data_IF_898528424171
#
_entry.id   IF_898528424171
#
_cell.length_a   1.000
_cell.length_b   1.000
_cell.length_c   1.000
_cell.angle_alpha   90.00
_cell.angle_beta   90.00
_cell.angle_gamma   90.00
#
_symmetry.space_group_name_H-M   'P 1'
#
loop_
_entity.id
_entity.type
_entity.pdbx_description
1 polymer ?
#
# COMPACT_ATOMS: atom_id res chain seq x y z
N UNK A 1 4.59 5.38 60.38
CA UNK A 1 5.35 5.84 58.84
C UNK A 1 6.26 4.41 58.39
N UNK A 2 4.86 3.60 57.72
CA UNK A 2 5.49 2.91 57.11
C UNK A 2 6.45 2.89 55.80
N UNK A 3 7.59 2.24 55.50
CA UNK A 3 8.04 2.49 54.20
C UNK A 3 7.45 1.90 53.28
N UNK A 4 7.44 2.59 51.70
CA UNK A 4 6.73 2.25 50.61
C UNK A 4 7.94 0.81 50.06
N UNK A 5 6.98 0.11 49.25
CA UNK A 5 7.22 -1.34 49.23
C UNK A 5 8.31 -1.11 47.55
N UNK A 6 9.79 -1.39 47.69
CA UNK A 6 10.82 -1.06 46.70
C UNK A 6 10.46 -1.79 45.21
N UNK A 7 10.46 -1.29 43.98
CA UNK A 7 10.69 -1.35 42.64
C UNK A 7 11.47 -2.68 42.57
N UNK A 8 10.03 -3.92 42.06
CA UNK A 8 10.67 -5.45 41.24
C UNK A 8 11.17 -4.36 39.87
N UNK A 9 11.64 -4.03 39.69
CA UNK A 9 13.22 -4.13 38.54
C UNK A 9 12.82 -5.86 38.33
N UNK A 10 11.74 -6.87 37.80
CA UNK A 10 12.03 -8.09 37.29
C UNK A 10 12.78 -7.42 35.66
N UNK A 11 13.50 -8.39 35.49
CA UNK A 11 13.99 -8.47 33.86
C UNK A 11 13.52 -8.42 33.10
N UNK A 12 13.34 -6.74 32.63
CA UNK A 12 12.73 -6.64 31.09
C UNK A 12 13.19 -7.75 29.78
N UNK A 13 12.59 -9.09 29.83
CA UNK A 13 12.81 -9.41 28.80
C UNK A 13 12.97 -9.09 27.42
N UNK A 14 14.41 -8.92 26.80
CA UNK A 14 14.66 -9.08 25.68
C UNK A 14 13.59 -9.42 25.06
N UNK A 15 12.80 -9.17 24.67
CA UNK A 15 12.05 -9.19 23.51
C UNK A 15 12.36 -9.44 22.15
N UNK A 16 12.63 -10.92 21.85
CA UNK A 16 14.10 -11.13 20.95
C UNK A 16 13.43 -10.41 19.49
N UNK A 17 14.40 -9.35 18.85
CA UNK A 17 13.85 -8.52 17.58
C UNK A 17 13.31 -9.56 16.21
N UNK A 18 12.78 -10.40 16.38
CA UNK A 18 12.43 -11.44 15.35
C UNK A 18 11.08 -11.52 14.65
N UNK A 19 10.77 -11.78 13.22
CA UNK A 19 9.75 -11.55 12.70
C UNK A 19 9.05 -12.86 13.47
N UNK A 20 7.70 -12.78 13.64
CA UNK A 20 6.93 -13.53 14.15
C UNK A 20 6.21 -14.31 12.61
N UNK A 21 5.17 -15.46 12.88
CA UNK A 21 4.72 -16.15 11.86
C UNK A 21 3.02 -16.31 12.18
N UNK A 22 2.88 -15.81 13.63
CA UNK A 22 1.60 -16.59 14.15
C UNK A 22 0.79 -16.15 13.39
N UNK A 23 -0.52 -16.47 14.04
CA UNK A 23 -2.13 -16.28 13.04
C UNK A 23 -2.27 -14.89 13.01
N UNK A 24 -1.70 -14.08 13.69
CA UNK A 24 -1.91 -12.39 13.43
C UNK A 24 -1.11 -12.40 12.46
N UNK A 25 0.06 -12.46 12.29
CA UNK A 25 0.76 -12.08 11.09
C UNK A 25 0.57 -12.77 9.86
N UNK A 26 -0.40 -13.77 10.00
CA UNK A 26 -0.91 -14.72 8.75
C UNK A 26 -2.30 -13.46 8.18
N UNK A 27 -3.10 -13.20 9.63
CA UNK A 27 -4.11 -12.38 9.53
C UNK A 27 -3.73 -11.18 8.53
N UNK A 28 -2.85 -10.83 9.30
CA UNK A 28 -2.37 -8.91 8.54
C UNK A 28 -1.79 -8.92 7.34
N UNK A 29 -0.85 -10.51 7.22
CA UNK A 29 -0.09 -10.69 5.98
C UNK A 29 -1.56 -9.95 4.39
N UNK A 30 -2.92 -10.14 4.62
CA UNK A 30 -3.32 -10.46 3.70
C UNK A 30 -4.53 -9.09 4.03
N UNK A 31 -4.10 -8.04 4.81
CA UNK A 31 -4.34 -6.81 5.13
C UNK A 31 -4.77 -5.79 3.91
N UNK A 32 -3.75 -6.26 3.25
CA UNK A 32 -3.79 -5.07 1.66
C UNK A 32 -3.91 -5.48 0.47
N UNK A 33 -4.53 -6.81 0.68
CA UNK A 33 -5.47 -7.20 -0.40
C UNK A 33 -6.35 -6.40 -0.87
N UNK A 34 -7.23 -5.62 -0.33
CA UNK A 34 -8.05 -4.81 -0.86
C UNK A 34 -7.41 -3.62 -1.86
N UNK A 35 -6.07 -2.66 -1.74
CA UNK A 35 -5.44 -2.23 -2.55
C UNK A 35 -4.48 -2.93 -3.40
N UNK A 36 -3.91 -4.17 -3.00
CA UNK A 36 -2.98 -4.90 -4.42
C UNK A 36 -3.63 -5.88 -5.24
N UNK A 37 -4.97 -6.28 -5.06
CA UNK A 37 -5.56 -7.07 -5.72
C UNK A 37 -6.33 -5.76 -7.09
N UNK A 38 -7.17 -5.14 -6.96
CA UNK A 38 -7.83 -4.34 -7.78
C UNK A 38 -6.72 -3.88 -9.17
N UNK A 39 -5.59 -3.54 -8.62
CA UNK A 39 -4.49 -2.77 -9.41
C UNK A 39 -3.98 -3.90 -9.96
N UNK A 40 -3.48 -4.76 -9.34
CA UNK A 40 -2.97 -6.05 -10.11
C UNK A 40 -4.06 -6.47 -11.48
N UNK A 41 -5.06 -6.82 -11.18
CA UNK A 41 -5.83 -6.44 -12.12
C UNK A 41 -6.53 -6.23 -13.15
N UNK A 42 -5.98 -4.81 -12.77
CA UNK A 42 -6.08 -3.70 -14.32
C UNK A 42 -4.99 -3.74 -14.52
N UNK A 43 -3.58 -3.80 -14.26
CA UNK A 43 -2.50 -4.20 -14.95
C UNK A 43 -2.62 -5.50 -16.07
N UNK A 44 -3.00 -6.63 -15.56
CA UNK A 44 -3.24 -7.52 -16.10
C UNK A 44 -4.31 -7.53 -17.34
N UNK A 45 -5.49 -7.22 -16.77
CA UNK A 45 -7.15 -7.04 -17.87
C UNK A 45 -6.63 -5.80 -18.47
N UNK A 46 -6.49 -4.66 -18.34
CA UNK A 46 -6.17 -3.45 -19.76
C UNK A 46 -4.81 -3.37 -20.13
N UNK A 47 -3.93 -3.74 -19.94
CA UNK A 47 -2.60 -3.24 -19.75
C UNK A 47 -1.64 -4.62 -20.76
N UNK A 48 -2.40 -5.94 -20.28
CA UNK A 48 -1.99 -6.78 -20.68
C UNK A 48 -0.43 -7.28 -19.98
N UNK A 49 -0.39 -6.69 -19.00
CA UNK A 49 1.42 -6.96 -18.94
C UNK A 49 0.96 -8.30 -18.17
N UNK A 50 2.03 -9.26 -18.38
CA UNK A 50 2.60 -10.64 -18.08
C UNK A 50 2.46 -10.95 -16.34
N UNK A 51 1.39 -11.56 -15.96
CA UNK A 51 1.14 -12.06 -14.53
C UNK A 51 3.04 -11.90 -13.54
N UNK A 52 3.71 -12.27 -14.49
CA UNK A 52 4.75 -12.99 -13.71
C UNK A 52 5.80 -11.99 -13.49
N UNK A 53 5.95 -11.05 -13.94
CA UNK A 53 6.85 -9.89 -13.69
C UNK A 53 6.23 -9.30 -12.33
N UNK A 54 4.69 -8.84 -12.70
CA UNK A 54 4.13 -8.26 -11.00
C UNK A 54 4.28 -8.89 -10.08
N UNK A 55 4.03 -10.34 -10.16
CA UNK A 55 3.98 -11.12 -8.98
C UNK A 55 4.85 -11.28 -8.39
N UNK A 56 6.09 -11.87 -8.95
CA UNK A 56 7.32 -11.56 -8.78
C UNK A 56 8.38 -10.83 -8.32
N UNK A 57 8.06 -9.64 -8.48
CA UNK A 57 8.22 -8.46 -8.42
C UNK A 57 7.59 -8.02 -6.47
N UNK A 58 6.34 -7.85 -6.29
CA UNK A 58 5.82 -7.76 -5.29
C UNK A 58 6.18 -9.01 -3.81
N UNK A 59 6.19 -10.19 -4.79
CA UNK A 59 6.64 -10.99 -4.00
C UNK A 59 8.40 -10.50 -3.43
N UNK A 60 9.26 -10.98 -4.45
CA UNK A 60 10.71 -10.60 -3.90
C UNK A 60 10.16 -9.60 -3.06
N UNK A 61 10.20 -7.92 -3.22
CA UNK A 61 10.47 -7.05 -2.55
C UNK A 61 9.44 -7.06 -1.39
N UNK A 62 8.41 -7.51 -1.13
CA UNK A 62 7.51 -7.91 0.43
C UNK A 62 8.57 -8.54 1.29
N UNK A 63 9.42 -9.71 0.41
CA UNK A 63 10.08 -10.66 1.47
C UNK A 63 11.14 -9.88 1.66
N UNK A 64 12.22 -9.38 1.11
CA UNK A 64 13.18 -8.69 1.45
C UNK A 64 12.73 -7.36 2.26
N UNK A 65 11.87 -6.29 2.32
CA UNK A 65 11.70 -5.22 3.42
C UNK A 65 10.81 -6.09 4.50
N UNK A 66 10.65 -7.36 4.28
CA UNK A 66 9.75 -7.66 5.80
C UNK A 66 10.65 -8.21 6.22
N UNK A 67 11.88 -8.49 5.96
CA UNK A 67 13.24 -9.03 6.42
C UNK A 67 14.25 -7.63 6.96
N UNK A 68 14.12 -6.39 5.93
CA UNK A 68 14.85 -5.53 6.31
C UNK A 68 14.45 -4.73 7.22
N UNK A 69 12.95 -4.29 7.20
CA UNK A 69 12.52 -3.61 8.42
C UNK A 69 11.83 -4.16 9.37
N UNK A 70 11.76 -5.61 9.60
CA UNK A 70 10.80 -6.39 10.32
C UNK A 70 9.58 -5.86 10.91
N UNK A 71 8.95 -4.58 10.44
CA UNK A 71 7.98 -4.00 10.43
C UNK A 71 6.72 -4.80 9.50
N UNK A 72 5.91 -3.99 10.01
CA UNK A 72 4.83 -4.64 8.86
C UNK A 72 5.10 -3.84 7.45
N UNK A 73 5.84 -3.52 6.96
CA UNK A 73 6.78 -2.48 5.87
C UNK A 73 5.90 -3.38 4.67
N UNK A 74 5.44 -1.83 4.12
CA UNK A 74 4.60 -2.40 3.12
C UNK A 74 5.09 -2.31 1.80
N UNK A 75 4.30 -2.97 0.73
CA UNK A 75 4.81 -2.83 -0.70
C UNK A 75 3.30 -2.76 -2.12
N UNK A 76 3.58 -1.59 -2.19
CA UNK A 76 2.27 -1.14 -3.04
C UNK A 76 2.09 -1.05 -4.54
N UNK A 77 1.27 -1.16 -5.18
CA UNK A 77 1.33 -0.50 -6.18
C UNK A 77 1.37 1.06 -6.56
N UNK A 78 2.11 1.98 -6.78
CA UNK A 78 1.89 2.96 -6.93
C UNK A 78 0.89 3.62 -8.12
N UNK A 79 -0.28 4.32 -6.81
CA UNK A 79 -1.42 4.60 -7.12
C UNK A 79 -1.46 5.59 -8.71
N UNK A 80 -1.37 6.47 -8.82
CA UNK A 80 -1.08 7.18 -9.85
C UNK A 80 -0.88 6.40 -11.32
N UNK A 81 0.05 6.15 -11.35
CA UNK A 81 0.73 5.56 -12.34
C UNK A 81 -0.38 4.09 -12.58
N UNK A 82 -0.77 3.71 -11.53
CA UNK A 82 -2.32 2.14 -11.44
C UNK A 82 -3.67 2.96 -12.38
N UNK A 83 -3.91 4.27 -11.50
CA UNK A 83 -5.32 4.73 -12.12
C UNK A 83 -5.00 5.01 -13.70
N UNK A 84 -3.55 5.71 -14.11
CA UNK A 84 -3.57 5.70 -15.45
C UNK A 84 -3.27 5.14 -16.67
N UNK A 85 -2.66 4.10 -15.69
CA UNK A 85 -2.72 2.48 -16.49
C UNK A 85 -4.59 1.85 -16.72
N UNK A 86 -4.93 1.96 -15.83
CA UNK A 86 -6.06 1.27 -15.41
C UNK A 86 -7.42 1.99 -16.03
N UNK A 87 -7.12 3.10 -16.22
CA UNK A 87 -8.55 4.17 -17.03
C UNK A 87 -8.62 4.06 -18.41
N UNK A 88 -7.02 4.47 -19.29
CA UNK A 88 -6.85 4.52 -20.80
C UNK A 88 -7.81 5.91 -21.25
N UNK A 89 -8.62 6.01 -20.47
CA UNK A 89 -10.11 6.99 -20.70
C UNK A 89 -9.31 8.29 -21.12
N UNK A 90 -8.53 8.69 -20.67
CA UNK A 90 -8.63 10.05 -20.39
C UNK A 90 -7.07 11.08 -21.52
N UNK A 91 -5.90 9.88 -21.93
CA UNK A 91 -4.98 10.30 -22.44
C UNK A 91 -4.81 10.43 -23.76
N UNK A 92 -4.09 11.59 -23.39
CA UNK A 92 -3.39 11.90 -25.49
C UNK A 92 -2.55 10.94 -25.86
N UNK A 93 -1.76 10.21 -24.91
CA UNK A 93 -0.84 9.10 -25.64
C UNK A 93 -1.59 7.69 -25.09
N UNK A 94 -1.16 6.45 -25.81
CA UNK A 94 -1.57 5.13 -25.68
C UNK A 94 -0.56 4.69 -24.59
N UNK A 95 -0.84 3.95 -23.35
CA UNK A 95 -0.23 3.39 -22.27
C UNK A 95 0.04 1.89 -22.96
N UNK A 96 1.61 2.03 -22.90
CA UNK A 96 1.93 0.62 -23.00
C UNK A 96 2.66 -0.25 -22.13
N UNK A 97 2.56 -1.47 -22.02
CA UNK A 97 3.65 -1.83 -21.01
C UNK A 97 5.40 -1.50 -20.85
N UNK A 98 5.81 -1.07 -21.98
CA UNK A 98 6.92 -0.21 -21.93
C UNK A 98 7.11 0.97 -21.63
N UNK A 99 6.05 2.03 -21.30
CA UNK A 99 5.90 2.86 -20.68
C UNK A 99 5.33 2.86 -19.05
N UNK A 100 5.06 1.95 -19.00
CA UNK A 100 4.84 1.36 -17.35
C UNK A 100 6.32 0.72 -16.86
N UNK A 101 6.99 0.21 -17.80
CA UNK A 101 8.32 -0.20 -17.39
C UNK A 101 9.66 0.64 -17.10
N UNK A 102 8.88 2.03 -17.76
CA UNK A 102 9.86 3.27 -18.01
C UNK A 102 9.67 3.82 -16.83
N UNK A 103 8.28 3.97 -16.43
CA UNK A 103 7.89 4.70 -15.35
C UNK A 103 8.62 4.05 -14.18
N UNK A 104 9.58 2.93 -13.99
CA UNK A 104 9.87 1.96 -12.69
C UNK A 104 10.79 2.59 -13.10
N UNK A 105 11.75 2.52 -13.92
CA UNK A 105 12.95 2.76 -14.28
C UNK A 105 13.38 4.36 -13.67
N UNK A 106 12.28 5.31 -14.29
CA UNK A 106 12.29 6.74 -14.06
C UNK A 106 12.62 6.87 -12.50
N UNK A 107 10.78 6.43 -11.90
CA UNK A 107 10.74 6.38 -10.23
C UNK A 107 12.05 6.00 -9.48
N UNK A 108 12.35 4.87 -10.21
CA UNK A 108 13.18 4.20 -9.11
C UNK A 108 14.71 4.45 -9.02
N UNK A 109 15.53 5.60 -10.10
CA UNK A 109 16.39 6.18 -10.36
C UNK A 109 16.19 7.47 -9.56
N UNK A 110 15.20 8.09 -9.41
CA UNK A 110 15.13 9.62 -8.70
C UNK A 110 14.85 9.17 -7.23
N UNK A 111 14.29 8.20 -6.85
CA UNK A 111 14.43 7.79 -5.36
C UNK A 111 15.59 7.30 -4.82
N UNK A 112 16.24 6.70 -6.11
CA UNK A 112 17.71 6.05 -5.36
C UNK A 112 18.67 7.45 -5.27
N UNK A 113 18.72 8.55 -6.10
CA UNK A 113 19.57 9.42 -6.33
C UNK A 113 19.14 9.91 -5.00
N UNK A 114 17.58 10.31 -4.71
CA UNK A 114 17.16 11.51 -3.70
C UNK A 114 17.61 10.86 -2.25
N UNK A 115 17.32 9.01 -2.54
CA UNK A 115 17.65 8.67 -0.91
C UNK A 115 19.30 8.56 -0.72
N UNK A 116 20.74 8.11 -1.82
CA UNK A 116 21.93 8.27 -1.60
C UNK A 116 22.43 9.66 -1.29
N UNK A 117 22.02 10.33 -2.03
CA UNK A 117 22.43 11.67 -1.98
C UNK A 117 21.84 12.62 -0.21
N UNK A 118 20.97 11.55 0.27
CA UNK A 118 19.80 12.37 1.21
C UNK A 118 19.00 13.54 1.05
N UNK A 119 19.08 13.82 -0.04
CA UNK A 119 18.42 14.69 -0.04
C UNK A 119 16.85 14.51 -0.11
N UNK A 120 16.33 13.47 -0.44
CA UNK A 120 14.75 13.21 0.44
C UNK A 120 14.59 13.13 2.06
N UNK A 121 15.19 13.31 2.77
CA UNK A 121 15.18 13.51 4.10
C UNK A 121 15.27 15.22 3.92
N UNK A 122 16.12 15.90 3.09
CA UNK A 122 16.12 17.61 3.33
C UNK A 122 14.69 17.61 2.50
N UNK A 123 13.65 17.32 1.86
CA UNK A 123 12.64 17.79 1.42
C UNK A 123 11.83 17.53 2.72
N UNK A 124 11.80 16.11 2.72
CA UNK A 124 10.63 15.75 4.11
C UNK A 124 10.92 16.99 4.87
N UNK A 125 11.76 17.48 5.46
CA UNK A 125 11.72 18.13 6.32
C UNK A 125 11.21 19.68 6.38
N UNK A 126 11.54 20.17 4.95
CA UNK A 126 10.17 21.50 4.77
C UNK A 126 9.02 20.93 4.18
N UNK A 127 8.66 19.81 4.36
CA UNK A 127 7.17 19.39 4.11
C UNK A 127 6.39 19.42 5.29
N UNK A 128 5.48 20.53 5.81
CA UNK A 128 4.90 20.83 7.31
C UNK A 128 3.55 19.88 7.61
N UNK A 129 4.04 19.40 9.27
CA UNK A 129 3.40 18.01 9.53
C UNK A 129 1.72 18.06 9.39
N UNK A 130 1.02 19.28 9.33
CA UNK A 130 -0.07 19.49 8.83
C UNK A 130 -0.35 19.04 7.46
N UNK A 131 0.09 19.46 6.53
CA UNK A 131 0.43 18.12 5.11
C UNK A 131 0.23 16.82 5.50
N UNK A 132 1.02 16.67 6.07
CA UNK A 132 1.20 14.94 6.07
C UNK A 132 0.29 14.66 6.76
N UNK A 133 -0.24 15.19 7.94
CA UNK A 133 -1.53 14.41 8.37
C UNK A 133 -2.42 14.39 7.77
N UNK A 134 -2.84 15.89 6.71
CA UNK A 134 -4.18 15.73 6.22
C UNK A 134 -4.08 14.65 4.43
N UNK A 135 -2.61 14.86 4.25
CA UNK A 135 -2.61 13.69 3.44
C UNK A 135 -2.88 11.79 4.07
N UNK A 136 -2.63 11.96 5.09
CA UNK A 136 -2.75 10.21 5.75
C UNK A 136 -4.39 10.36 6.19
N UNK A 137 -5.03 11.32 6.57
CA UNK A 137 -6.37 11.63 6.67
C UNK A 137 -7.24 11.11 5.51
N UNK A 138 -6.78 12.13 4.56
CA UNK A 138 -7.93 12.15 3.52
C UNK A 138 -7.49 11.03 2.61
N UNK A 139 -6.38 9.73 2.98
CA UNK A 139 -6.41 8.71 1.76
C UNK A 139 -6.88 7.84 3.04
N UNK A 140 -6.75 7.98 4.33
CA UNK A 140 -7.66 6.87 4.78
C UNK A 140 -9.33 7.28 4.57
N UNK A 141 -10.10 8.37 4.90
CA UNK A 141 -11.21 8.48 4.07
C UNK A 141 -11.39 8.21 3.01
N UNK A 142 -10.44 7.90 1.82
CA UNK A 142 -10.48 7.95 0.32
C UNK A 142 -10.80 6.69 0.49
N UNK A 143 -9.83 5.68 1.18
CA UNK A 143 -10.37 4.40 1.34
C UNK A 143 -11.71 3.57 1.61
N UNK A 144 -11.90 4.18 2.89
CA UNK A 144 -13.36 4.42 3.38
C UNK A 144 -14.59 4.57 2.42
N UNK A 145 -14.12 5.31 1.64
CA UNK A 145 -15.02 5.37 0.34
C UNK A 145 -15.30 4.64 -0.22
N UNK A 146 -14.05 4.42 -1.15
CA UNK A 146 -13.90 3.05 -2.13
C UNK A 146 -14.53 1.68 -1.59
N UNK A 147 -14.06 1.29 -0.35
CA UNK A 147 -14.14 0.58 0.23
C UNK A 147 -15.94 0.15 0.00
N UNK A 148 -17.00 1.58 0.77
CA UNK A 148 -18.10 1.59 0.78
C UNK A 148 -18.49 0.75 -0.93
N UNK A 149 -17.87 2.00 -1.93
CA UNK A 149 -18.50 1.74 -3.05
C UNK A 149 -18.58 0.02 -3.59
N UNK A 150 -17.14 -0.63 -3.12
CA UNK A 150 -16.77 -2.01 -3.55
C UNK A 150 -17.61 -2.95 -2.46
N UNK A 151 -18.09 -2.42 -1.64
CA UNK A 151 -19.50 -3.05 -0.87
C UNK A 151 -20.51 -3.07 -1.53
N UNK A 152 -20.83 -1.84 -2.35
CA UNK A 152 -22.05 -1.61 -3.33
C UNK A 152 -22.64 -2.77 -4.04
N UNK A 153 -21.41 -3.54 -4.50
CA UNK A 153 -21.84 -4.37 -5.54
C UNK A 153 -22.43 -5.45 -5.17
N UNK A 154 -21.88 -5.82 -3.79
CA UNK A 154 -23.59 -6.67 -3.02
C UNK A 154 -23.31 -6.67 -1.57
N UNK A 155 -24.92 -5.76 -1.35
CA UNK A 155 -24.90 -5.64 0.18
C UNK A 155 -25.17 -6.50 1.15
N UNK A 156 -25.74 -7.24 0.67
CA UNK A 156 -26.28 -8.65 1.58
C UNK A 156 -24.72 -9.49 2.42
N UNK A 157 -23.34 -9.89 1.24
CA UNK A 157 -22.49 -10.20 1.50
C UNK A 157 -21.74 -9.20 2.44
N UNK A 158 -22.06 -7.80 2.23
CA UNK A 158 -20.85 -6.79 2.94
C UNK A 158 -21.82 -6.76 3.85
N UNK A 159 -22.93 -6.82 4.42
CA UNK A 159 -23.72 -6.06 5.66
C UNK A 159 -22.82 -7.73 6.33
N UNK A 160 -22.98 -8.90 6.12
CA UNK A 160 -22.91 -9.73 6.71
C UNK A 160 -21.36 -10.07 7.09
N UNK A 161 -20.56 -9.72 6.57
CA UNK A 161 -19.29 -9.47 6.11
C UNK A 161 -18.68 -8.21 7.52
N UNK A 162 -19.36 -7.49 7.17
CA UNK A 162 -19.20 -5.67 8.19
C UNK A 162 -19.52 -6.30 9.74
N UNK A 163 -20.43 -7.22 9.57
CA UNK A 163 -21.23 -7.14 10.98
C UNK A 163 -20.21 -8.61 11.79
N UNK A 164 -19.80 -9.54 10.73
CA UNK A 164 -18.84 -10.38 11.56
C UNK A 164 -17.31 -9.88 11.65
N UNK A 165 -17.47 -8.53 10.80
CA UNK A 165 -15.83 -7.84 10.90
C UNK A 165 -15.47 -7.21 12.35
N UNK A 166 -16.92 -6.20 12.67
CA UNK A 166 -17.16 -5.74 14.12
C UNK A 166 -17.14 -6.72 15.00
N UNK A 167 -17.94 -7.84 15.24
CA UNK A 167 -17.61 -8.71 16.30
C UNK A 167 -16.51 -9.17 16.57
N UNK A 168 -15.88 -9.12 15.95
CA UNK A 168 -14.41 -10.02 15.30
C UNK A 168 -13.30 -9.06 15.61
N UNK A 169 -13.11 -8.25 15.86
CA UNK A 169 -12.00 -7.13 14.87
C UNK A 169 -11.20 -7.06 16.05
N UNK A 170 -11.24 -7.24 17.22
CA UNK A 170 -10.78 -7.17 18.34
C UNK A 170 -10.35 -9.08 18.87
N UNK A 171 -11.09 -9.65 18.32
CA UNK A 171 -10.76 -11.15 18.72
C UNK A 171 -9.20 -11.58 18.64
N UNK A 172 -8.44 -11.91 19.22
CA UNK A 172 -6.96 -12.45 19.05
C UNK A 172 -7.06 -13.97 18.68
N UNK A 173 -8.34 -14.55 19.38
CA UNK A 173 -8.27 -16.27 18.94
C UNK A 173 -8.55 -16.38 17.51
N UNK A 174 -9.79 -15.97 16.70
CA UNK A 174 -10.11 -15.79 15.44
C UNK A 174 -9.69 -14.54 14.83
N UNK A 175 -8.81 -14.17 13.88
CA UNK A 175 -8.16 -12.95 13.58
C UNK A 175 -9.76 -13.03 12.42
N UNK A 176 -10.37 -12.04 12.66
CA UNK A 176 -11.54 -11.57 11.23
C UNK A 176 -11.17 -11.83 10.13
N UNK A 177 -9.48 -11.55 9.39
CA UNK A 177 -9.33 -11.36 8.40
C UNK A 177 -9.01 -13.57 7.95
N UNK A 178 -9.44 -14.13 8.52
CA UNK A 178 -9.51 -15.51 7.85
C UNK A 178 -11.05 -16.24 8.12
N UNK A 179 -11.86 -14.95 8.83
CA UNK A 179 -13.13 -15.19 8.77
C UNK A 179 -14.00 -14.62 7.25
N UNK A 180 -13.02 -13.54 6.67
CA UNK A 180 -13.45 -12.93 5.71
C UNK A 180 -12.67 -13.54 4.30
N UNK A 181 -11.81 -14.33 4.63
CA UNK A 181 -11.12 -14.76 3.19
C UNK A 181 -11.59 -15.95 3.00
N UNK A 182 -12.40 -17.26 4.39
CA UNK A 182 -13.35 -18.09 3.88
C UNK A 182 -14.81 -17.76 3.29
N UNK A 183 -15.63 -16.32 4.39
CA UNK A 183 -16.63 -16.25 3.90
C UNK A 183 -16.57 -16.00 2.71
N UNK A 184 -15.75 -14.83 1.77
CA UNK A 184 -15.32 -14.38 0.90
C UNK A 184 -15.28 -15.61 -0.43
N UNK A 185 -14.67 -17.30 0.04
CA UNK A 185 -14.30 -17.51 -0.71
C UNK A 185 -15.87 -18.85 -0.59
N UNK A 186 -16.56 -19.08 0.00
CA UNK A 186 -17.75 -19.69 0.07
C UNK A 186 -18.32 -18.86 -0.31
N UNK A 187 -18.67 -17.35 -0.34
CA UNK A 187 -19.92 -16.36 -1.23
C UNK A 187 -19.23 -16.96 -2.28
N UNK A 188 -18.33 -16.71 -3.28
CA UNK A 188 -17.77 -17.07 -4.45
C UNK A 188 -18.39 -18.76 -5.14
N UNK A 189 -17.92 -19.87 -4.20
CA UNK A 189 -18.70 -20.85 -4.77
C UNK A 189 -20.36 -20.79 -4.64
N UNK A 190 -20.54 -19.99 -3.86
CA UNK A 190 -22.13 -20.47 -4.03
C UNK A 190 -22.49 -19.64 -5.21
N UNK A 191 -22.29 -18.33 -5.30
CA UNK A 191 -22.87 -17.55 -6.46
C UNK A 191 -22.53 -17.61 -7.69
N UNK A 192 -22.04 -18.66 -7.84
CA UNK A 192 -21.12 -19.31 -9.49
C UNK A 192 -20.62 -20.39 -9.50
N UNK A 193 -21.11 -20.67 -10.88
CA UNK A 193 -20.29 -21.87 -11.62
C UNK A 193 -18.59 -21.21 -12.09
N UNK A 194 -18.44 -20.22 -12.20
CA UNK A 194 -17.51 -19.28 -12.51
C UNK A 194 -15.90 -19.69 -11.91
N UNK A 195 -16.38 -19.59 -10.23
CA UNK A 195 -15.29 -19.75 -9.23
C UNK A 195 -14.96 -21.17 -9.21
N UNK A 196 -15.76 -22.22 -9.48
CA UNK A 196 -15.28 -23.82 -9.96
C UNK A 196 -14.88 -24.08 -10.81
N UNK A 197 -15.11 -23.33 -11.98
CA UNK A 197 -14.57 -23.45 -13.48
C UNK A 197 -12.77 -22.50 -13.38
N UNK A 198 -12.97 -21.52 -12.73
CA UNK A 198 -11.51 -20.74 -12.24
C UNK A 198 -10.33 -21.87 -11.46
N UNK A 199 -11.02 -22.83 -10.31
CA UNK A 199 -10.18 -23.40 -9.61
C UNK A 199 -10.22 -25.00 -10.42
N UNK A 200 -10.99 -24.84 -11.38
CA UNK A 200 -10.92 -26.37 -12.56
C UNK A 200 -9.86 -26.15 -13.41
N UNK A 201 -9.52 -25.03 -14.03
CA UNK A 201 -9.06 -24.23 -14.94
C UNK A 201 -7.21 -24.04 -14.52
N UNK A 202 -6.95 -24.29 -13.08
CA UNK A 202 -5.70 -23.70 -12.73
C UNK A 202 -4.73 -24.71 -13.55
N UNK A 203 -3.79 -24.54 -14.18
CA UNK A 203 -2.46 -24.76 -14.69
C UNK A 203 -1.64 -24.33 -13.60
N UNK A 204 -0.40 -25.64 -13.67
CA UNK A 204 0.74 -25.30 -13.07
C UNK A 204 1.58 -25.14 -13.98
N UNK A 205 2.18 -24.68 -13.63
CA UNK A 205 2.92 -24.09 -14.87
C UNK A 205 4.19 -23.75 -14.12
N UNK A 206 5.48 -24.00 -14.15
CA UNK A 206 7.10 -23.42 -13.87
C UNK A 206 7.38 -22.27 -14.80
N UNK A 207 7.69 -20.97 -14.32
CA UNK A 207 8.04 -19.82 -15.19
C UNK A 207 8.99 -19.25 -14.45
N UNK A 208 10.25 -18.94 -14.98
CA UNK A 208 11.59 -18.05 -14.35
C UNK A 208 11.32 -16.66 -15.12
N UNK A 209 11.68 -15.97 -14.09
CA UNK A 209 12.33 -14.25 -14.41
C UNK A 209 12.93 -14.04 -16.06
N UNK A 210 12.46 -13.21 -16.73
CA UNK A 210 12.81 -12.87 -17.99
C UNK A 210 13.29 -11.54 -17.83
N UNK A 211 13.93 -10.94 -18.98
CA UNK A 211 14.23 -9.55 -18.70
C UNK A 211 13.42 -8.36 -19.11
N UNK A 212 12.88 -7.30 -19.29
CA UNK A 212 11.63 -6.83 -19.42
C UNK A 212 12.20 -5.60 -20.90
N UNK A 213 13.64 -5.18 -20.82
CA UNK A 213 14.08 -4.17 -21.61
C UNK A 213 14.19 -4.08 -22.87
N UNK A 214 14.13 -5.36 -23.57
CA UNK A 214 13.30 -5.49 -25.04
C UNK A 214 12.38 -5.15 -25.63
N UNK A 215 11.06 -4.77 -24.07
CA UNK A 215 9.58 -4.01 -24.08
C UNK A 215 10.08 -2.49 -24.31
N UNK A 216 11.19 -1.85 -23.82
CA UNK A 216 10.72 -0.38 -24.11
C UNK A 216 11.79 0.45 -25.49
N UNK A 217 10.55 1.35 -26.32
CA UNK A 217 11.20 1.86 -26.99
C UNK A 217 11.06 3.49 -26.53
N UNK A 218 12.46 4.32 -27.10
CA UNK A 218 11.99 5.98 -26.82
C UNK A 218 10.86 6.60 -26.46
N UNK A 219 9.97 6.11 -27.30
CA UNK A 219 8.49 6.65 -27.21
C UNK A 219 7.89 6.15 -25.47
N UNK A 220 7.80 4.90 -25.50
CA UNK A 220 7.60 4.20 -24.21
C UNK A 220 8.58 4.69 -23.11
N UNK A 221 10.08 5.17 -22.81
CA UNK A 221 10.32 5.84 -22.44
C UNK A 221 10.35 7.73 -21.69
N UNK A 222 9.89 8.30 -22.91
CA UNK A 222 9.36 9.70 -22.81
C UNK A 222 8.22 9.56 -22.11
N UNK A 223 6.82 8.84 -22.45
CA UNK A 223 5.31 8.55 -22.22
C UNK A 223 5.47 8.08 -20.72
N UNK A 224 6.43 7.26 -20.10
CA UNK A 224 6.37 6.52 -18.99
C UNK A 224 7.41 7.31 -17.97
N UNK A 225 7.86 8.40 -17.96
CA UNK A 225 8.46 9.58 -17.63
C UNK A 225 7.60 10.58 -17.35
N UNK A 226 7.26 11.16 -18.01
CA UNK A 226 6.19 12.41 -18.35
C UNK A 226 4.87 12.24 -17.85
N UNK A 227 4.24 11.58 -18.39
CA UNK A 227 3.21 11.18 -18.06
C UNK A 227 2.59 9.87 -16.77
N UNK A 228 3.57 9.29 -16.53
CA UNK A 228 3.35 8.54 -15.51
C UNK A 228 4.24 8.62 -14.48
N UNK A 229 5.48 8.63 -14.56
CA UNK A 229 6.11 8.97 -13.35
C UNK A 229 6.44 10.13 -12.74
N UNK A 230 6.03 11.57 -13.46
CA UNK A 230 6.19 12.54 -12.62
C UNK A 230 5.10 13.05 -11.92
N UNK A 231 3.87 12.72 -12.50
CA UNK A 231 2.85 13.18 -11.76
C UNK A 231 2.72 12.24 -9.80
N UNK A 232 3.78 11.58 -10.24
CA UNK A 232 3.79 10.07 -9.05
C UNK A 232 4.72 10.87 -7.88
N UNK A 233 5.63 11.33 -8.46
CA UNK A 233 6.83 12.06 -7.46
C UNK A 233 6.28 12.63 -6.57
N UNK A 234 5.24 13.52 -6.53
CA UNK A 234 4.54 14.30 -5.31
C UNK A 234 3.65 13.54 -4.42
N UNK A 235 3.19 12.34 -4.88
CA UNK A 235 2.04 11.29 -4.24
C UNK A 235 3.17 10.51 -3.46
N UNK A 236 4.32 10.06 -4.53
CA UNK A 236 5.42 9.03 -3.50
C UNK A 236 6.15 9.77 -2.37
N UNK A 237 6.49 11.06 -2.30
CA UNK A 237 6.94 11.98 -1.32
C UNK A 237 6.21 12.04 -0.21
N UNK A 238 4.73 12.09 -0.44
CA UNK A 238 3.76 12.87 0.52
C UNK A 238 3.28 11.62 1.47
N UNK A 239 2.84 10.35 0.48
CA UNK A 239 2.46 8.99 1.17
C UNK A 239 3.34 7.95 1.38
N UNK A 240 4.45 8.34 0.94
CA UNK A 240 5.36 6.29 0.45
C UNK A 240 6.71 6.80 1.10
N UNK A 241 7.35 8.29 1.05
CA UNK A 241 8.28 8.26 1.85
C UNK A 241 7.78 8.89 3.22
N UNK A 242 7.21 10.31 3.40
CA UNK A 242 7.05 10.69 4.94
C UNK A 242 5.94 10.17 5.32
N UNK A 243 4.73 9.96 5.18
CA UNK A 243 4.21 9.19 5.75
C UNK A 243 4.05 7.71 6.16
N UNK A 244 4.80 7.27 5.47
CA UNK A 244 4.95 5.80 5.57
C UNK A 244 6.37 6.03 6.83
N UNK A 245 7.00 6.68 7.19
CA UNK A 245 8.68 7.16 7.86
C UNK A 245 7.64 7.28 9.22
N UNK A 246 6.81 8.58 9.33
CA UNK A 246 6.00 8.51 10.36
C UNK A 246 5.10 7.49 10.71
N UNK A 247 4.33 6.72 10.01
CA UNK A 247 3.48 5.65 10.44
C UNK A 247 4.74 4.74 11.17
N UNK A 248 5.16 4.50 10.64
CA UNK A 248 6.47 3.21 11.12
C UNK A 248 7.01 3.83 12.73
N UNK A 249 7.23 5.02 12.85
CA UNK A 249 7.97 5.16 13.91
C UNK A 249 6.92 5.45 14.75
N UNK A 250 5.89 5.99 14.39
CA UNK A 250 5.00 6.14 15.72
C UNK A 250 4.06 4.36 16.39
N UNK A 251 4.15 3.36 15.45
CA UNK A 251 3.56 2.76 15.19
C UNK A 251 4.82 1.73 15.91
N UNK A 252 6.04 1.74 15.16
CA UNK A 252 7.00 0.80 16.03
C UNK A 252 7.97 1.91 16.29
N UNK A 253 7.92 2.03 17.61
CA UNK A 253 8.95 3.40 18.35
C UNK A 253 10.26 2.40 17.96
N UNK A 254 10.34 1.77 18.34
CA UNK A 254 11.66 0.23 18.62
C UNK A 254 12.38 0.17 17.39
N UNK A 255 11.85 0.35 16.47
CA UNK A 255 12.19 0.09 14.51
C UNK A 255 12.14 1.23 14.00
N UNK A 256 12.99 2.41 14.22
CA UNK A 256 12.61 3.31 13.63
C UNK A 256 13.28 2.94 11.58
N UNK A 257 12.87 3.80 11.29
CA UNK A 257 12.74 4.37 9.64
C UNK A 257 13.59 5.60 9.52
N UNK A 258 13.63 6.08 8.38
CA UNK A 258 14.14 7.47 7.84
C UNK A 258 14.15 7.47 6.54
N UNK A 259 13.36 8.55 5.96
CA UNK A 259 13.07 8.83 4.93
C UNK A 259 14.26 8.42 3.86
N UNK A 260 15.75 8.91 4.03
CA UNK A 260 16.55 8.64 3.22
C UNK A 260 16.32 6.42 2.83
N UNK A 261 16.33 6.12 3.80
CA UNK A 261 16.30 4.61 3.61
C UNK A 261 14.94 3.79 3.04
N UNK A 262 13.71 4.41 2.85
CA UNK A 262 13.02 4.38 2.11
C UNK A 262 13.04 4.84 0.92
N UNK A 263 13.40 5.87 1.07
CA UNK A 263 13.62 6.07 -0.97
C UNK A 263 14.64 5.48 -1.31
N UNK A 264 15.76 5.09 -0.63
CA UNK A 264 16.53 4.46 -1.05
C UNK A 264 15.92 2.59 -1.52
N UNK A 265 15.11 2.43 -0.42
CA UNK A 265 14.35 1.15 -1.00
C UNK A 265 13.14 0.74 -2.04
N UNK A 266 12.90 2.37 -1.92
CA UNK A 266 11.93 2.56 -3.51
C UNK A 266 12.69 2.55 -4.30
N UNK A 267 13.47 3.10 -4.29
CA UNK A 267 14.97 3.30 -5.56
C UNK A 267 14.99 1.78 -6.23
N UNK A 268 15.16 0.75 -5.09
CA UNK A 268 16.06 -0.48 -5.99
C UNK A 268 14.62 -1.58 -5.85
N UNK A 269 13.58 -1.48 -5.51
CA UNK A 269 12.59 -2.49 -6.01
C UNK A 269 12.23 -1.45 -7.23
N UNK A 270 12.06 -0.65 -7.16
CA UNK A 270 11.49 -0.22 -8.94
C UNK A 270 12.35 -0.50 -9.99
N UNK A 271 14.32 -0.09 -9.84
CA UNK A 271 14.65 -0.74 -10.16
C UNK A 271 14.64 -2.16 -11.37
N UNK A 272 14.66 -2.63 -9.89
CA UNK A 272 14.96 -4.19 -9.95
C UNK A 272 13.13 -5.03 -10.65
N UNK A 273 11.93 -4.41 -9.97
CA UNK A 273 11.13 -4.65 -10.09
C UNK A 273 10.78 -4.63 -12.04
N UNK A 274 10.77 -3.11 -12.22
CA UNK A 274 11.00 -2.96 -13.95
C UNK A 274 12.17 -3.62 -14.52
N UNK A 275 12.78 -4.29 -14.41
CA UNK A 275 13.87 -4.99 -14.79
C UNK A 275 13.47 -6.34 -15.91
N UNK A 276 12.21 -6.78 -14.38
CA UNK A 276 12.18 -8.21 -14.78
C UNK A 276 10.27 -8.14 -14.98
N UNK A 277 9.84 -6.88 -15.50
CA UNK A 277 8.25 -6.63 -16.31
C UNK A 277 7.68 -7.00 -14.71
N UNK A 278 7.93 -6.03 -13.92
CA UNK A 278 7.01 -5.58 -12.76
C UNK A 278 6.67 -4.50 -12.91
N UNK A 279 5.64 -3.92 -12.05
CA UNK A 279 4.92 -2.59 -12.62
C UNK A 279 5.85 -1.48 -11.04
N UNK A 280 5.54 -0.28 -11.12
CA UNK A 280 6.31 0.45 -10.32
C UNK A 280 5.17 0.42 -9.19
N UNK A 281 6.18 0.69 -8.05
CA UNK A 281 5.67 0.07 -6.66
C UNK A 281 6.44 0.87 -5.34
N UNK A 282 5.58 1.02 -4.46
CA UNK A 282 5.83 2.42 -2.95
C UNK A 282 6.14 1.93 -2.06
N UNK A 283 5.87 2.34 -0.54
CA UNK A 283 5.84 1.79 0.43
C UNK A 283 4.76 2.87 0.91
N UNK A 284 3.35 2.65 0.76
CA UNK A 284 2.68 3.53 0.35
C UNK A 284 1.47 2.90 2.70
N UNK A 285 1.93 4.17 3.17
CA UNK A 285 1.67 4.20 4.40
C UNK A 285 -0.14 3.51 5.01
N UNK A 286 -0.74 3.40 3.72
CA UNK A 286 -2.10 2.50 3.25
C UNK A 286 -1.96 1.08 3.65
N UNK A 287 -0.73 0.38 3.38
CA UNK A 287 -0.63 -1.01 3.06
C UNK A 287 -0.09 -1.19 4.57
N UNK A 288 0.05 -0.49 5.49
CA UNK A 288 1.11 -0.40 6.64
C UNK A 288 -0.15 -0.63 7.49
N UNK A 289 -1.72 0.42 7.72
CA UNK A 289 -2.38 0.79 8.38
C UNK A 289 -3.15 -0.82 8.01
N UNK A 290 -3.30 -1.14 6.71
CA UNK A 290 -3.66 -2.17 5.95
C UNK A 290 -3.27 -3.60 7.37
N UNK A 291 -2.10 -3.97 7.21
CA UNK A 291 -1.33 -5.18 7.79
C UNK A 291 -1.74 -5.02 9.17
N UNK A 292 -1.78 -3.24 9.80
CA UNK A 292 -1.69 -3.58 11.40
C UNK A 292 -3.15 -3.54 11.74
N UNK A 293 -4.52 -3.47 11.01
CA UNK A 293 -5.29 -3.61 11.53
C UNK A 293 -5.85 -4.89 11.63
N UNK A 294 -5.36 -5.85 10.43
CA UNK A 294 -5.50 -7.21 11.00
C UNK A 294 -4.38 -7.96 11.40
N UNK A 295 -3.70 -7.09 12.26
CA UNK A 295 -3.10 -7.94 13.49
C UNK A 295 -1.53 -8.07 13.68
N UNK A 296 -0.99 -6.92 12.36
CA UNK A 296 0.30 -7.81 12.37
C UNK A 296 1.49 -6.51 13.30
N UNK A 297 2.52 -7.22 13.24
CA UNK A 297 3.33 -6.50 14.24
C UNK A 297 4.75 -6.44 13.85
N UNK A 298 4.93 -7.57 13.01
CA UNK A 298 6.34 -7.47 12.25
C UNK A 298 6.43 -7.35 11.17
N UNK A 299 7.66 -8.12 10.56
CA UNK A 299 8.13 -8.26 8.99
C UNK A 299 7.79 -9.74 8.68
N UNK A 300 6.78 -10.22 9.74
CA UNK A 300 6.11 -11.89 9.06
C UNK A 300 5.31 -11.68 8.07
N UNK A 301 4.56 -10.48 8.29
CA UNK A 301 3.18 -10.60 7.27
C UNK A 301 3.44 -10.39 6.27
N UNK A 302 4.86 -9.23 5.78
CA UNK A 302 5.12 -8.99 4.44
C UNK A 302 6.07 -10.45 3.61
N UNK A 303 6.83 -10.69 4.44
CA UNK A 303 7.61 -12.04 4.32
C UNK A 303 6.28 -13.08 3.95
N UNK A 304 5.25 -13.72 4.52
CA UNK A 304 3.99 -14.43 4.03
C UNK A 304 3.65 -14.10 2.92
N UNK A 305 3.34 -12.65 3.12
CA UNK A 305 2.67 -12.27 1.45
C UNK A 305 3.60 -12.77 0.08
N UNK A 306 4.37 -12.27 0.64
CA UNK A 306 5.76 -12.26 -0.40
C UNK A 306 5.62 -13.54 -0.57
N UNK A 307 6.20 -14.65 0.30
CA UNK A 307 6.24 -15.81 -0.43
C UNK A 307 4.95 -16.54 -1.05
N UNK A 308 3.72 -15.94 -0.82
CA UNK A 308 2.85 -16.58 -1.51
C UNK A 308 3.00 -16.07 -3.06
N UNK A 309 2.97 -14.94 -2.98
CA UNK A 309 2.69 -13.94 -4.39
C UNK A 309 4.38 -14.71 -5.34
N UNK A 310 5.14 -15.39 -4.85
CA UNK A 310 6.22 -15.89 -5.22
C UNK A 310 5.88 -17.17 -6.14
N UNK A 311 5.14 -18.08 -4.99
CA UNK A 311 4.81 -19.08 -5.04
C UNK A 311 3.74 -19.62 -6.37
N UNK A 312 2.99 -18.04 -6.42
CA UNK A 312 1.77 -17.48 -6.93
C UNK A 312 3.00 -17.87 -8.52
N UNK A 313 3.72 -16.32 -8.63
CA UNK A 313 4.45 -16.26 -9.91
C UNK A 313 5.30 -17.52 -10.72
N UNK A 314 5.96 -18.38 -9.59
CA UNK A 314 6.86 -19.15 -10.13
C UNK A 314 5.73 -20.48 -10.63
N UNK A 315 4.60 -20.70 -10.21
CA UNK A 315 3.65 -22.10 -10.40
C UNK A 315 2.54 -21.57 -10.76
N UNK A 316 1.66 -20.18 -11.07
CA UNK A 316 0.19 -20.05 -10.88
C UNK A 316 -0.06 -18.84 -12.19
N UNK A 317 1.27 -18.22 -12.54
CA UNK A 317 1.02 -16.93 -12.93
C UNK A 317 0.12 -17.02 -14.08
N UNK A 318 0.13 -17.92 -15.08
CA UNK A 318 -1.18 -18.27 -16.01
C UNK A 318 -2.20 -18.52 -15.76
N UNK A 319 -3.01 -18.85 -14.55
CA UNK A 319 -3.98 -18.51 -13.70
C UNK A 319 -4.39 -17.52 -12.93
N UNK A 320 -3.60 -16.69 -12.72
CA UNK A 320 -3.34 -15.26 -11.45
C UNK A 320 -4.98 -14.66 -12.09
N UNK A 321 -5.56 -14.46 -13.07
CA UNK A 321 -6.58 -13.60 -12.97
C UNK A 321 -7.99 -14.34 -12.81
N UNK A 322 -7.92 -16.07 -12.94
CA UNK A 322 -9.04 -16.72 -12.51
C UNK A 322 -8.80 -16.83 -10.62
N UNK A 323 -7.80 -16.49 -10.43
CA UNK A 323 -7.11 -17.04 -8.54
C UNK A 323 -8.17 -15.57 -8.23
N UNK A 324 -7.78 -14.39 -8.63
CA UNK A 324 -8.21 -13.30 -7.98
C UNK A 324 -9.62 -13.04 -8.87
N UNK A 325 -10.17 -13.57 -9.32
CA UNK A 325 -11.51 -13.70 -9.50
C UNK A 325 -12.61 -14.10 -8.26
N UNK A 326 -11.95 -15.21 -7.50
CA UNK A 326 -12.35 -15.68 -6.60
C UNK A 326 -12.77 -14.64 -5.60
N UNK A 327 -12.29 -13.88 -5.06
CA UNK A 327 -12.53 -12.82 -4.64
C UNK A 327 -13.30 -11.45 -4.77
N UNK A 328 -14.72 -11.82 -4.08
CA UNK A 328 -15.77 -10.73 -3.84
C UNK A 328 -15.40 -9.42 -3.84
N UNK A 329 -15.66 -8.39 -4.53
CA UNK A 329 -15.76 -7.17 -4.73
C UNK A 329 -16.17 -6.75 -3.19
N UNK A 330 -17.23 -7.08 -2.95
CA UNK A 330 -17.85 -6.49 -1.46
C UNK A 330 -17.21 -6.80 -0.60
N UNK A 331 -16.14 -7.85 -0.25
CA UNK A 331 -14.94 -8.68 0.65
C UNK A 331 -13.84 -7.69 0.82
N UNK A 332 -13.48 -7.01 -0.57
CA UNK A 332 -12.59 -6.43 -0.87
C UNK A 332 -12.57 -5.31 0.05
N UNK A 333 -13.88 -4.87 -0.29
CA UNK A 333 -14.11 -3.42 0.39
C UNK A 333 -14.29 -3.50 1.78
N UNK A 334 -14.71 -4.15 2.24
CA UNK A 334 -14.73 -4.64 3.80
C UNK A 334 -13.24 -4.68 4.01
N UNK A 335 -12.01 -4.96 3.94
CA UNK A 335 -10.64 -5.13 4.15
C UNK A 335 -10.10 -3.45 3.67
N UNK A 336 -10.73 -2.98 2.85
CA UNK A 336 -10.46 -1.58 2.45
C UNK A 336 -10.70 -0.64 3.81
N UNK A 337 -12.46 -0.93 3.78
CA UNK A 337 -12.74 0.04 4.48
C UNK A 337 -12.28 0.04 5.72
N UNK A 338 -12.10 -0.50 6.60
CA UNK A 338 -11.33 -0.67 7.23
C UNK A 338 -9.71 -0.77 7.69
N UNK A 339 -9.22 -1.09 6.65
CA UNK A 339 -7.65 -0.66 6.23
C UNK A 339 -7.94 1.22 6.31
N UNK A 340 -8.80 1.68 5.82
CA UNK A 340 -8.66 2.96 5.48
C UNK A 340 -8.99 4.32 7.17
N UNK A 341 -10.28 3.20 7.85
CA UNK A 341 -10.60 3.93 9.21
C UNK A 341 -9.32 3.56 10.23
N UNK A 342 -8.31 2.32 9.73
CA UNK A 342 -7.16 2.57 11.00
C UNK A 342 -5.96 3.81 10.73
N UNK A 343 -6.29 3.31 9.15
CA UNK A 343 -5.27 5.02 8.78
C UNK A 343 -5.26 6.57 8.94
N UNK A 344 -7.01 6.56 9.07
CA UNK A 344 -7.15 8.11 9.43
C UNK A 344 -7.57 7.68 10.88
N UNK A 345 -7.80 7.09 11.87
CA UNK A 345 -7.32 7.14 13.38
C UNK A 345 -6.22 7.24 14.01
N UNK A 346 -4.85 7.26 13.02
CA UNK A 346 -3.90 7.19 13.11
C UNK A 346 -3.27 9.04 12.96
N UNK A 347 -4.43 9.48 12.29
CA UNK A 347 -4.22 10.47 11.75
C UNK A 347 -4.78 12.15 12.63
N UNK A 348 -5.30 11.72 14.00
CA UNK A 348 -6.58 12.46 14.58
C UNK A 348 -5.81 13.40 15.39
N UNK A 349 -4.37 13.51 15.35
CA UNK A 349 -3.54 14.07 16.62
C UNK A 349 -3.56 15.54 15.45
N UNK A 350 -4.67 16.33 16.06
CA UNK A 350 -4.67 17.82 14.91
C UNK A 350 -4.28 19.22 15.93
N UNK A 351 -3.78 19.52 15.22
CA UNK A 351 -3.31 21.07 15.90
C UNK A 351 -4.18 21.91 16.89
N UNK A 352 -4.04 22.37 17.78
CA UNK A 352 -5.02 23.81 18.22
C UNK A 352 -4.82 24.68 17.17
N UNK A 353 -3.94 25.21 16.91
CA UNK A 353 -4.28 26.17 15.70
C UNK A 353 -5.37 26.34 15.30
N UNK A 354 -6.28 26.88 15.22
CA UNK A 354 -7.38 26.89 13.59
C UNK A 354 -6.49 27.22 12.25
N UNK A 355 -6.04 27.87 12.22
CA UNK A 355 -5.35 27.63 10.62
C UNK A 355 -5.03 26.27 10.20
N UNK A 356 -3.65 25.90 11.04
CA UNK A 356 -3.11 24.72 11.11
C UNK A 356 -4.37 23.63 10.72
N UNK A 357 -5.53 23.46 11.71
CA UNK A 357 -6.39 22.25 11.34
C UNK A 357 -7.20 22.75 10.26
N UNK A 358 -7.46 24.04 9.90
CA UNK A 358 -7.87 24.34 8.50
C UNK A 358 -7.09 23.68 7.01
N UNK A 359 -5.74 23.82 7.33
CA UNK A 359 -4.22 22.95 6.26
C UNK A 359 -4.97 21.37 6.31
N UNK A 360 -4.83 21.48 7.59
CA UNK A 360 -4.99 20.23 7.87
C UNK A 360 -6.60 19.26 6.94
N UNK A 361 -7.95 20.09 7.07
CA UNK A 361 -8.85 19.58 6.59
C UNK A 361 -9.27 19.92 5.49
N UNK A 362 -8.31 21.02 4.71
CA UNK A 362 -8.22 21.04 3.34
C UNK A 362 -7.13 20.17 2.65
N UNK A 363 -6.19 19.67 3.24
CA UNK A 363 -5.01 19.03 2.43
C UNK A 363 -5.87 17.99 2.32
N UNK A 364 -6.71 16.97 3.87
CA UNK A 364 -7.54 16.07 3.54
C UNK A 364 -8.29 15.40 2.90
N UNK A 365 -9.55 16.82 1.90
CA UNK A 365 -10.16 16.73 1.43
C UNK A 365 -9.78 17.04 -0.50
N UNK A 366 -9.04 17.56 -0.75
CA UNK A 366 -8.39 17.38 -1.93
C UNK A 366 -7.36 15.87 -2.08
N UNK A 367 -6.68 15.36 -0.86
CA UNK A 367 -6.03 14.03 -1.12
C UNK A 367 -7.27 13.04 -1.14
N UNK A 368 -8.52 13.13 -0.94
CA UNK A 368 -9.41 12.27 -0.94
C UNK A 368 -9.52 11.98 -2.84
N UNK A 369 -9.41 13.16 -3.80
CA UNK A 369 -10.06 13.06 -4.65
C UNK A 369 -8.12 12.92 -5.50
N UNK A 370 -7.32 13.70 -5.01
CA UNK A 370 -5.90 13.52 -5.77
C UNK A 370 -4.72 14.07 -4.88
N UNK A 371 -4.12 12.81 -4.29
CA UNK A 371 -2.70 13.61 -2.89
C UNK A 371 -1.49 14.14 -3.47
N UNK A 372 -1.56 14.04 -4.81
CA UNK A 372 -0.54 14.80 -5.30
C UNK A 372 -0.78 15.85 -5.68
N UNK A 373 -1.95 16.70 -5.79
CA UNK A 373 -2.14 17.99 -5.64
C UNK A 373 -2.69 18.30 -4.40
N UNK A 374 -3.46 17.52 -3.32
CA UNK A 374 -3.28 17.89 -1.88
C UNK A 374 -2.20 17.95 -1.59
N UNK A 375 -1.16 17.27 -1.70
CA UNK A 375 0.05 17.84 -1.36
C UNK A 375 0.82 19.27 -1.72
N UNK A 376 0.49 19.66 -3.21
CA UNK A 376 0.92 21.14 -3.53
C UNK A 376 -0.14 22.03 -2.65
N UNK A 377 -1.46 21.71 -2.40
CA UNK A 377 -1.84 22.76 -2.34
C UNK A 377 -1.78 23.15 -0.75
N UNK A 378 -1.52 21.74 -0.02
CA UNK A 378 -1.37 21.77 1.46
C UNK A 378 0.11 22.90 1.89
N UNK A 379 1.14 22.06 1.33
CA UNK A 379 2.41 22.83 1.15
C UNK A 379 2.03 24.93 0.94
N UNK A 380 1.59 25.28 -0.11
CA UNK A 380 0.92 26.78 -0.58
C UNK A 380 0.42 26.83 0.56
N UNK A 381 -0.73 26.91 0.97
CA UNK A 381 -1.84 27.35 2.11
C UNK A 381 -0.51 27.09 3.10
N UNK A 382 0.11 26.35 3.86
CA UNK A 382 0.80 26.48 4.54
C UNK A 382 1.50 27.75 4.84
N UNK A 383 2.42 27.62 3.58
CA UNK A 383 3.30 28.60 3.51
C UNK A 383 2.72 30.37 3.55
N UNK A 384 1.66 30.51 2.82
CA UNK A 384 0.45 31.45 3.01
C UNK A 384 0.14 31.77 4.55
N UNK A 385 -0.24 30.65 5.64
CA UNK A 385 -0.38 30.99 6.75
C UNK A 385 1.04 31.03 7.47
N UNK A 386 1.86 30.81 7.14
CA UNK A 386 3.20 31.52 7.80
C UNK A 386 3.74 32.50 7.29
N UNK A 387 3.37 32.99 6.53
CA UNK A 387 3.73 34.74 5.67
C UNK A 387 2.49 35.09 6.36
N UNK A 388 1.54 35.11 7.07
CA UNK A 388 0.73 36.09 7.57
C UNK A 388 -0.41 36.63 6.67
N UNK A 389 -0.21 35.82 5.00
CA UNK A 389 -1.20 36.28 4.28
C UNK A 389 -2.80 35.17 4.16
N UNK A 390 -2.57 34.60 4.55
CA UNK A 390 -4.18 33.67 4.95
C UNK A 390 -4.25 33.78 6.58
N UNK A 391 -5.62 34.38 6.88
CA UNK A 391 -6.26 34.74 8.31
C UNK A 391 -7.77 33.91 8.10
N UNK A 392 -7.83 33.10 8.69
CA UNK A 392 -8.91 31.90 9.06
C UNK A 392 -9.42 32.23 10.62
#
# INVERSE_FOLDING_TARGET
MDPLPSNHNGPQSIVKNRNRFDRMEWAGAFGDLGTLIPFVVAYIAVLKIEPFGILFSFGAAMLICGLYYRTPFPVQPMKAIGAVAATQAAQTAVITQGAVYSAGLVTGAIWLILGLTGAATRIAKIVPRTVVIGIVLGLGMGFMLEGIRMMNTDWLIAAIGLAGTLLLLTNRVVPVMFLLLFFGAACALIQGHDAMEALRSLKFELRVPSLAFSHISGYDFAVGAMLLALPQLPLTLGNAIIAITEENNRLFPDRPVTERSVAISTGIINLGGAAIGGVPMCHGAGGMAGHVAFGARTGGAPIILGIILLSLAFFFSGSITAILAIFPRAVLGIILFFTGAQLALGSCDFSKDKGERFITIATAGFSMWNVGLAFIVGVALSFLLKRGRLRI
#
